data_IF_093510095535
#
_entry.id   IF_093510095535
#
_cell.length_a   1.000
_cell.length_b   1.000
_cell.length_c   1.000
_cell.angle_alpha   90.00
_cell.angle_beta   90.00
_cell.angle_gamma   90.00
#
_symmetry.space_group_name_H-M   'P 1'
#
loop_
_entity.id
_entity.type
_entity.pdbx_description
1 polymer ?
#
# COMPACT_ATOMS: atom_id res chain seq x y z
N UNK A 1 51.80 0.93 4.75
CA UNK A 1 51.16 1.49 5.86
C UNK A 1 49.66 1.20 6.13
N UNK A 2 49.43 0.30 6.72
CA UNK A 2 48.05 -0.07 7.27
C UNK A 2 46.36 1.00 7.41
N UNK A 3 45.86 1.06 6.65
CA UNK A 3 44.93 2.40 7.14
C UNK A 3 44.10 1.54 8.42
N UNK A 4 44.53 2.03 9.48
CA UNK A 4 43.57 2.05 10.50
C UNK A 4 42.35 2.46 10.42
N UNK A 5 41.33 1.56 9.93
CA UNK A 5 40.04 2.32 10.22
C UNK A 5 39.66 2.46 11.76
N UNK A 6 38.86 3.52 11.32
CA UNK A 6 38.47 4.54 12.46
C UNK A 6 37.49 3.81 13.33
N UNK A 7 37.31 2.99 14.21
CA UNK A 7 36.47 2.37 15.09
C UNK A 7 35.15 2.65 14.64
N UNK A 8 34.30 2.36 14.17
CA UNK A 8 32.90 2.82 13.79
C UNK A 8 32.37 2.76 15.21
N UNK A 9 31.30 4.29 15.30
CA UNK A 9 30.90 4.37 16.78
C UNK A 9 29.81 3.49 16.91
N UNK A 10 29.83 3.03 18.52
CA UNK A 10 29.30 2.10 18.59
C UNK A 10 27.56 1.71 18.93
N UNK A 11 27.38 1.81 17.44
CA UNK A 11 25.96 1.70 16.69
C UNK A 11 25.24 0.83 17.39
N UNK A 12 24.32 0.71 18.00
CA UNK A 12 22.75 -0.07 18.72
C UNK A 12 22.74 -0.98 17.55
N UNK A 13 22.25 -2.21 18.14
CA UNK A 13 21.99 -3.24 16.63
C UNK A 13 20.71 -3.05 16.27
N UNK A 14 20.20 -3.24 15.56
CA UNK A 14 18.38 -2.80 14.81
C UNK A 14 18.05 -4.24 15.41
N UNK A 15 16.91 -4.04 15.96
CA UNK A 15 16.13 -5.06 16.50
C UNK A 15 15.19 -5.20 15.58
N UNK A 16 14.56 -3.74 14.96
CA UNK A 16 12.66 -3.46 14.28
C UNK A 16 13.49 -2.99 13.08
N UNK A 17 13.29 -3.30 11.76
CA UNK A 17 13.42 -2.58 10.03
C UNK A 17 12.04 -2.13 9.72
N UNK A 18 11.26 -1.35 10.25
CA UNK A 18 9.76 -0.91 9.99
C UNK A 18 9.79 -0.50 8.52
N UNK A 19 9.30 -0.92 7.57
CA UNK A 19 9.13 -0.48 6.01
C UNK A 19 8.27 0.85 5.89
N UNK A 20 8.70 1.65 5.55
CA UNK A 20 7.48 2.97 4.99
C UNK A 20 8.00 3.31 3.53
N UNK A 21 7.82 1.78 3.15
CA UNK A 21 8.10 2.37 1.62
C UNK A 21 6.67 2.87 0.54
N UNK A 22 6.01 2.73 1.12
CA UNK A 22 4.20 3.09 0.35
C UNK A 22 4.15 4.69 1.07
N UNK A 23 4.70 4.88 2.23
CA UNK A 23 4.59 6.33 3.01
C UNK A 23 5.43 7.50 2.02
N UNK A 24 6.63 6.67 1.21
CA UNK A 24 7.46 7.58 0.18
C UNK A 24 6.74 7.94 -1.07
N UNK A 25 6.43 6.69 -1.35
CA UNK A 25 5.36 6.87 -2.48
C UNK A 25 4.23 7.36 -2.50
N UNK A 26 2.96 7.48 -1.47
CA UNK A 26 2.00 7.73 -2.03
C UNK A 26 1.78 8.89 -0.37
N UNK A 27 1.86 9.92 -0.39
CA UNK A 27 0.85 10.46 0.71
C UNK A 27 -0.61 10.16 0.72
N UNK A 28 -1.14 10.10 0.11
CA UNK A 28 -2.69 9.81 0.29
C UNK A 28 -2.80 8.18 0.66
N UNK A 29 -2.84 8.61 1.93
CA UNK A 29 -3.01 7.14 2.71
C UNK A 29 -4.25 6.73 3.09
N UNK A 30 -5.00 5.99 2.38
CA UNK A 30 -6.43 5.24 2.76
C UNK A 30 -6.29 3.62 2.91
N UNK A 31 -7.42 3.61 3.45
CA UNK A 31 -7.49 2.36 3.76
C UNK A 31 -6.91 1.47 4.65
N UNK A 32 -5.84 0.49 4.05
CA UNK A 32 -5.07 -0.15 5.13
C UNK A 32 -4.12 0.23 5.67
N UNK A 33 -3.45 1.52 4.60
CA UNK A 33 -2.02 2.01 4.66
C UNK A 33 -2.40 2.88 5.75
N UNK A 34 -3.64 3.49 6.27
CA UNK A 34 -3.69 4.39 7.67
C UNK A 34 -2.91 3.44 8.89
N UNK A 35 -3.07 2.15 8.58
CA UNK A 35 -2.84 1.05 10.04
C UNK A 35 -1.08 1.61 9.71
N UNK A 36 -0.46 1.17 9.06
CA UNK A 36 1.19 1.61 8.60
C UNK A 36 1.70 3.29 9.60
N UNK A 37 0.69 4.10 9.17
CA UNK A 37 0.75 5.54 9.41
C UNK A 37 0.51 5.38 10.96
N UNK A 38 -0.34 4.62 11.39
CA UNK A 38 -0.61 4.68 12.97
C UNK A 38 0.81 3.74 13.20
N UNK A 39 1.33 2.81 13.11
CA UNK A 39 2.38 2.25 13.55
C UNK A 39 3.51 2.91 13.50
N UNK A 40 3.84 3.57 12.53
CA UNK A 40 5.06 4.47 12.06
C UNK A 40 5.18 5.37 13.23
N UNK A 41 3.67 5.99 14.21
CA UNK A 41 3.78 6.76 14.76
C UNK A 41 3.80 6.30 16.15
N UNK A 42 3.33 5.09 16.75
CA UNK A 42 3.51 4.62 17.88
C UNK A 42 4.94 4.23 17.81
N UNK A 43 6.14 4.12 17.14
CA UNK A 43 7.25 3.47 17.07
C UNK A 43 7.87 4.54 16.65
N UNK A 44 7.72 5.90 15.97
CA UNK A 44 8.24 7.16 16.72
C UNK A 44 8.45 7.49 17.88
N UNK A 45 6.70 7.46 18.77
CA UNK A 45 6.70 7.53 20.22
C UNK A 45 7.19 7.18 21.37
N UNK A 46 7.58 5.85 20.92
CA UNK A 46 8.76 5.08 21.74
C UNK A 46 10.34 5.32 21.94
N UNK A 47 10.35 5.89 20.45
CA UNK A 47 11.94 6.29 20.41
C UNK A 47 12.87 5.25 20.83
N UNK A 48 12.53 3.95 20.53
CA UNK A 48 13.88 2.68 20.49
C UNK A 48 14.88 2.88 19.42
N UNK A 49 15.89 3.46 20.28
CA UNK A 49 17.12 2.78 19.19
C UNK A 49 17.75 1.94 18.32
N UNK A 50 16.74 0.40 18.63
CA UNK A 50 16.72 -0.44 18.12
C UNK A 50 15.48 -0.76 17.04
N UNK A 51 14.92 0.60 16.72
CA UNK A 51 13.76 1.00 15.81
C UNK A 51 14.53 1.67 14.42
N UNK A 52 14.61 1.60 13.20
CA UNK A 52 15.23 1.66 12.41
C UNK A 52 13.67 1.90 11.01
N UNK A 53 13.15 3.29 10.97
CA UNK A 53 12.58 3.25 9.34
C UNK A 53 13.42 3.03 8.17
N UNK A 54 12.67 2.38 6.99
CA UNK A 54 13.51 1.95 6.13
C UNK A 54 12.32 2.78 4.87
N UNK A 55 12.95 2.70 3.56
CA UNK A 55 11.79 2.46 2.46
C UNK A 55 12.81 1.82 1.00
N UNK A 56 12.23 1.14 0.30
CA UNK A 56 13.14 0.71 -0.87
C UNK A 56 13.20 1.69 -1.72
N UNK A 57 14.26 1.90 -2.32
CA UNK A 57 14.90 2.55 -3.21
C UNK A 57 15.15 1.76 -4.46
N UNK A 58 13.54 2.11 -4.95
CA UNK A 58 13.42 1.04 -6.64
C UNK A 58 15.03 1.08 -7.32
N UNK A 59 15.40 1.74 -7.80
CA UNK A 59 16.22 2.51 -8.44
C UNK A 59 17.58 2.32 -8.44
N UNK A 60 18.28 1.80 -6.89
CA UNK A 60 19.13 1.37 -6.46
C UNK A 60 18.86 0.17 -6.03
N UNK A 61 17.93 -0.29 -6.00
CA UNK A 61 17.35 -1.91 -5.53
C UNK A 61 17.96 -2.19 -4.36
N UNK A 62 17.88 -1.28 -3.14
CA UNK A 62 18.30 -1.55 -1.55
C UNK A 62 17.19 -0.92 -0.73
N UNK A 63 17.56 -1.09 0.12
CA UNK A 63 16.63 -0.54 1.37
C UNK A 63 17.61 0.51 2.05
N UNK A 64 17.02 1.90 2.37
CA UNK A 64 17.62 2.67 2.61
C UNK A 64 17.03 3.27 4.13
N UNK A 65 17.93 3.69 4.80
CA UNK A 65 17.56 4.46 6.28
C UNK A 65 16.83 5.42 6.15
N UNK A 66 15.87 5.85 6.83
CA UNK A 66 14.86 6.80 7.26
C UNK A 66 15.13 7.37 8.14
N UNK A 67 15.89 8.81 8.20
CA UNK A 67 16.09 9.14 9.84
C UNK A 67 14.32 9.92 10.54
N UNK A 68 14.32 9.90 11.80
CA UNK A 68 13.52 9.91 12.39
C UNK A 68 12.78 11.29 11.85
N UNK A 69 13.44 12.36 11.53
CA UNK A 69 12.73 13.44 11.11
C UNK A 69 12.31 13.83 9.79
N UNK A 70 12.60 12.89 8.87
CA UNK A 70 12.28 12.45 7.70
C UNK A 70 10.65 11.84 7.43
N UNK A 71 10.58 10.18 8.36
CA UNK A 71 9.70 9.76 9.15
C UNK A 71 8.69 11.03 9.38
N UNK A 72 9.12 11.63 10.38
CA UNK A 72 8.11 12.62 10.84
C UNK A 72 7.14 13.80 9.69
N UNK A 73 8.27 13.99 9.08
CA UNK A 73 7.53 14.90 7.56
C UNK A 73 6.73 14.08 7.04
N UNK A 74 7.24 12.53 6.64
CA UNK A 74 6.03 11.87 5.87
C UNK A 74 4.75 11.69 6.56
N UNK A 75 4.88 11.41 7.72
CA UNK A 75 3.30 11.34 8.23
C UNK A 75 2.72 12.78 8.77
N UNK A 76 3.55 13.96 8.81
CA UNK A 76 2.62 14.98 8.57
C UNK A 76 2.14 15.01 7.27
N UNK A 77 2.48 14.80 6.07
CA UNK A 77 2.21 15.05 4.80
C UNK A 77 1.41 13.72 4.58
N UNK A 78 0.62 12.63 5.66
CA UNK A 78 -0.12 11.72 5.33
C UNK A 78 -1.27 12.30 5.90
N UNK A 79 -1.36 12.75 7.00
CA UNK A 79 -2.29 13.49 8.01
C UNK A 79 -2.82 15.02 7.38
N UNK A 80 -1.33 15.81 6.80
CA UNK A 80 -2.01 17.03 6.36
C UNK A 80 -2.57 16.72 4.99
N UNK A 81 -2.29 15.55 4.26
CA UNK A 81 -3.12 15.19 2.79
C UNK A 81 -4.87 15.74 3.39
N UNK A 82 -5.15 17.07 3.40
CA UNK A 82 -6.43 17.54 2.55
C UNK A 82 -6.53 16.51 1.41
N UNK A 83 -7.62 16.18 1.57
CA UNK A 83 -8.41 15.45 0.26
C UNK A 83 -7.91 16.26 -0.71
N UNK A 84 -6.69 15.64 -1.46
CA UNK A 84 -6.58 15.86 -2.92
C UNK A 84 -7.39 14.68 -3.11
N UNK A 85 -8.67 16.10 -3.42
CA UNK A 85 -9.55 16.01 -4.18
C UNK A 85 -9.11 15.09 -5.65
N UNK A 86 -9.62 13.66 -5.61
CA UNK A 86 -9.41 13.00 -6.89
C UNK A 86 -9.94 13.74 -7.36
N UNK A 87 -9.42 14.48 -8.27
CA UNK A 87 -10.04 15.08 -9.41
C UNK A 87 -11.16 14.70 -9.99
N UNK A 88 -12.53 15.08 -9.81
CA UNK A 88 -13.14 15.09 -10.88
C UNK A 88 -11.90 16.55 -10.98
N UNK A 89 -11.21 16.22 -12.09
CA UNK A 89 -11.17 17.09 -13.34
C UNK A 89 -12.44 17.50 -14.18
N UNK A 90 -12.51 19.34 -13.38
CA UNK A 90 -13.80 19.47 -13.97
C UNK A 90 -13.65 19.31 -15.26
N UNK A 91 -14.41 18.47 -16.00
CA UNK A 91 -14.74 18.24 -17.46
C UNK A 91 -15.00 19.14 -17.79
N UNK A 92 -13.74 20.03 -19.11
CA UNK A 92 -14.15 21.08 -20.10
C UNK A 92 -15.80 20.23 -20.65
N UNK A 93 -16.64 21.61 -20.31
CA UNK A 93 -17.90 21.33 -21.03
C UNK A 93 -18.56 20.29 -21.27
N UNK A 94 -19.61 20.06 -20.69
CA UNK A 94 -20.95 19.06 -21.31
C UNK A 94 -20.93 18.41 -23.14
N UNK A 95 -20.16 18.93 -23.39
CA UNK A 95 -19.85 18.26 -25.03
C UNK A 95 -18.75 16.82 -25.55
N UNK A 96 -18.36 16.50 -24.38
CA UNK A 96 -17.75 15.22 -24.59
C UNK A 96 -18.46 14.19 -24.18
N UNK A 97 -18.92 14.62 -22.87
CA UNK A 97 -19.88 13.26 -22.22
C UNK A 97 -21.23 12.47 -23.01
N UNK A 98 -21.51 13.69 -23.63
CA UNK A 98 -22.77 13.33 -24.82
C UNK A 98 -21.99 12.48 -25.74
N UNK A 99 -21.32 12.67 -26.39
CA UNK A 99 -20.23 12.18 -27.30
C UNK A 99 -19.86 10.54 -26.87
N UNK A 100 -19.20 10.54 -25.80
CA UNK A 100 -18.81 9.49 -24.99
C UNK A 100 -20.07 8.46 -24.90
N UNK A 101 -20.59 8.86 -24.16
CA UNK A 101 -22.07 8.03 -24.33
C UNK A 101 -22.88 7.50 -25.64
N UNK A 102 -22.93 8.31 -26.22
CA UNK A 102 -23.09 8.04 -27.80
C UNK A 102 -22.61 6.58 -28.05
N UNK A 103 -21.33 7.05 -28.02
CA UNK A 103 -20.22 6.10 -28.60
C UNK A 103 -20.52 4.64 -27.66
N UNK A 104 -20.71 4.85 -26.48
CA UNK A 104 -21.01 3.66 -25.73
C UNK A 104 -21.82 2.52 -25.69
N UNK A 105 -23.04 3.78 -26.28
CA UNK A 105 -24.44 3.06 -26.79
C UNK A 105 -24.14 2.47 -28.00
N UNK A 106 -23.73 3.33 -29.57
CA UNK A 106 -23.75 2.30 -30.39
C UNK A 106 -22.54 1.56 -30.47
N UNK A 107 -20.96 1.43 -30.19
CA UNK A 107 -20.31 0.83 -30.08
C UNK A 107 -19.38 0.49 -29.04
N UNK A 108 -19.76 -0.24 -28.10
CA UNK A 108 -19.48 -0.79 -26.76
C UNK A 108 -17.80 -1.64 -26.85
N UNK A 109 -17.52 -1.86 -27.95
CA UNK A 109 -15.96 -2.38 -28.16
C UNK A 109 -15.24 -1.35 -28.44
N UNK A 110 -15.56 0.21 -29.24
CA UNK A 110 -15.00 0.77 -29.65
C UNK A 110 -14.60 1.58 -28.24
N UNK A 111 -15.59 2.02 -27.06
CA UNK A 111 -15.28 3.02 -26.09
C UNK A 111 -14.71 1.89 -24.66
N UNK A 112 -14.73 0.73 -25.14
CA UNK A 112 -14.00 0.13 -24.07
C UNK A 112 -12.50 0.32 -24.27
N UNK A 113 -11.96 0.52 -25.83
CA UNK A 113 -10.38 0.14 -26.31
C UNK A 113 -10.17 1.95 -25.80
N UNK A 114 -11.30 2.90 -25.98
CA UNK A 114 -10.84 4.28 -25.70
C UNK A 114 -11.06 4.60 -24.09
N UNK A 115 -12.02 3.74 -23.55
CA UNK A 115 -11.73 3.78 -21.74
C UNK A 115 -10.43 3.40 -21.61
N UNK A 116 -9.83 2.45 -21.81
CA UNK A 116 -8.28 1.60 -21.68
C UNK A 116 -7.43 2.02 -22.14
N UNK A 117 -7.43 3.07 -22.97
CA UNK A 117 -6.49 3.96 -23.52
C UNK A 117 -6.12 5.66 -22.50
N UNK A 118 -7.45 6.03 -22.19
CA UNK A 118 -7.57 6.99 -21.24
C UNK A 118 -6.86 6.50 -19.86
N UNK A 119 -7.60 5.53 -19.31
CA UNK A 119 -6.52 4.63 -18.14
C UNK A 119 -5.36 4.69 -18.45
N UNK A 120 -4.76 4.48 -19.20
CA UNK A 120 -2.98 3.91 -19.54
C UNK A 120 -2.29 5.26 -19.62
N UNK A 121 -3.07 6.32 -20.50
CA UNK A 121 -2.57 7.84 -20.50
C UNK A 121 -2.67 8.49 -19.44
N UNK A 122 -3.64 8.55 -18.44
CA UNK A 122 -3.37 9.00 -16.98
C UNK A 122 -2.33 8.11 -16.12
N UNK A 123 -2.50 7.03 -16.13
CA UNK A 123 -1.42 6.03 -15.47
C UNK A 123 -0.06 6.56 -15.99
N UNK A 124 0.32 6.73 -16.94
CA UNK A 124 1.50 7.03 -17.72
C UNK A 124 1.97 8.59 -17.17
N UNK A 125 0.62 9.22 -17.14
CA UNK A 125 1.20 10.74 -17.03
C UNK A 125 0.95 10.80 -15.35
N UNK A 126 0.59 9.76 -14.50
CA UNK A 126 1.01 9.42 -13.25
C UNK A 126 2.29 9.07 -12.99
N UNK A 127 2.71 7.91 -13.51
CA UNK A 127 4.62 7.29 -13.81
C UNK A 127 5.06 8.25 -14.37
N UNK A 128 5.29 9.16 -14.82
CA UNK A 128 5.75 10.33 -15.46
C UNK A 128 6.00 11.15 -14.51
N UNK A 129 4.73 12.03 -14.00
CA UNK A 129 5.08 12.58 -12.92
C UNK A 129 5.55 12.13 -11.30
N UNK A 130 5.90 10.59 -10.90
CA UNK A 130 6.83 10.15 -10.28
C UNK A 130 8.16 10.52 -10.91
N UNK A 131 8.54 10.53 -11.78
CA UNK A 131 10.14 10.83 -12.16
C UNK A 131 10.53 12.05 -11.90
N UNK A 132 9.56 13.05 -11.45
CA UNK A 132 10.62 15.12 -11.16
C UNK A 132 10.47 14.71 -9.58
N UNK A 133 9.90 13.95 -8.78
CA UNK A 133 9.67 13.66 -7.39
C UNK A 133 10.22 12.50 -6.73
N UNK A 134 10.87 11.30 -7.37
CA UNK A 134 11.79 10.49 -7.10
C UNK A 134 13.33 11.14 -7.40
N UNK A 135 13.87 12.33 -8.61
CA UNK A 135 14.60 13.26 -8.96
C UNK A 135 14.41 14.10 -7.66
N UNK A 136 13.19 14.63 -6.78
CA UNK A 136 13.27 15.38 -6.08
C UNK A 136 13.81 14.64 -4.96
N UNK A 137 12.94 13.62 -4.08
CA UNK A 137 13.68 12.94 -3.09
C UNK A 137 14.43 12.51 -2.91
N UNK A 138 15.44 12.00 -4.75
CA UNK A 138 17.23 11.93 -4.40
C UNK A 138 17.61 12.96 -4.08
N UNK A 139 17.64 14.26 -3.86
CA UNK A 139 18.63 15.19 -3.79
C UNK A 139 18.29 15.70 -2.49
N UNK A 140 17.40 15.18 -1.76
CA UNK A 140 16.64 16.00 -0.33
C UNK A 140 17.78 14.05 0.76
N UNK A 141 17.69 13.04 -0.30
CA UNK A 141 18.53 11.99 0.26
C UNK A 141 20.17 12.16 0.58
N UNK A 142 20.07 12.60 1.35
CA UNK A 142 22.26 12.96 1.80
C UNK A 142 22.94 11.42 2.04
N UNK A 143 23.65 11.52 1.30
CA UNK A 143 24.16 9.88 1.79
C UNK A 143 23.80 9.07 1.94
N UNK A 144 22.78 8.10 2.11
CA UNK A 144 21.51 7.12 2.40
C UNK A 144 22.45 5.99 2.35
N UNK A 145 22.99 5.63 4.05
CA UNK A 145 23.60 4.05 3.60
C UNK A 145 22.81 2.89 3.02
N UNK A 146 23.05 1.92 2.63
CA UNK A 146 22.37 0.49 2.63
C UNK A 146 21.92 0.44 4.32
N UNK A 147 20.93 0.23 4.33
CA UNK A 147 20.29 -0.04 5.52
C UNK A 147 20.23 -1.55 6.34
N UNK A 148 20.22 -2.51 4.82
CA UNK A 148 20.55 -3.91 5.19
C UNK A 148 21.74 -4.27 5.19
N UNK A 149 22.40 -3.40 4.91
CA UNK A 149 23.84 -3.60 5.82
C UNK A 149 24.14 -4.24 7.30
N UNK A 150 23.26 -3.04 8.30
CA UNK A 150 23.66 -3.53 9.36
C UNK A 150 22.40 -4.47 9.99
N UNK A 151 21.73 -5.49 9.27
CA UNK A 151 20.86 -6.54 9.89
C UNK A 151 21.37 -7.62 9.78
N UNK A 152 21.09 -8.31 10.58
CA UNK A 152 20.93 -9.67 11.34
C UNK A 152 20.18 -10.55 11.89
N UNK A 153 20.62 -11.59 12.88
CA UNK A 153 20.03 -13.12 13.40
C UNK A 153 18.91 -11.96 14.62
N UNK A 154 19.15 -10.68 14.61
CA UNK A 154 18.77 -10.12 15.67
C UNK A 154 17.51 -8.96 15.16
N UNK A 155 17.85 -8.75 13.63
CA UNK A 155 16.71 -7.98 13.00
C UNK A 155 15.48 -9.29 12.87
N UNK A 156 14.12 -7.99 12.52
CA UNK A 156 12.94 -8.30 12.43
C UNK A 156 12.43 -6.87 11.37
N UNK A 157 12.43 -7.41 9.73
CA UNK A 157 11.68 -6.49 9.01
C UNK A 157 10.32 -7.06 9.06
N UNK A 158 9.88 -5.70 9.19
CA UNK A 158 7.86 -5.80 9.34
C UNK A 158 7.73 -4.71 8.64
N UNK A 159 7.01 -5.27 7.35
CA UNK A 159 5.59 -4.01 6.67
C UNK A 159 4.61 -4.12 6.73
N UNK A 160 3.59 -3.32 6.82
CA UNK A 160 2.52 -3.51 7.02
C UNK A 160 1.55 -2.43 5.92
N UNK A 161 2.32 -2.98 4.50
CA UNK A 161 1.73 -1.75 3.18
C UNK A 161 1.27 -2.54 2.24
N UNK A 162 0.93 -1.89 1.64
CA UNK A 162 -0.11 -3.18 0.31
C UNK A 162 1.31 -3.34 -0.70
N UNK A 163 2.01 -4.44 -0.59
CA UNK A 163 3.26 -4.64 -1.21
C UNK A 163 3.18 -5.48 -2.16
N UNK A 164 2.12 -5.09 -2.96
CA UNK A 164 1.85 -6.23 -4.49
C UNK A 164 2.99 -5.46 -5.31
N UNK A 165 3.26 -3.88 -5.12
CA UNK A 165 4.08 -3.68 -6.29
C UNK A 165 5.38 -2.89 -5.67
N UNK A 166 5.39 -2.46 -4.17
CA UNK A 166 6.57 -1.30 -3.79
C UNK A 166 7.86 -1.68 -3.51
N UNK A 167 7.72 -3.54 -2.89
CA UNK A 167 8.33 -3.95 -2.26
C UNK A 167 9.25 -5.32 -2.93
N UNK A 168 10.47 -5.76 -2.99
CA UNK A 168 10.92 -6.21 -3.96
C UNK A 168 11.24 -7.89 -3.07
N UNK A 169 10.15 -8.62 -2.85
CA UNK A 169 10.02 -9.52 -2.15
C UNK A 169 11.55 -10.58 -2.35
N UNK A 170 12.10 -10.86 -3.13
CA UNK A 170 12.98 -11.59 -4.06
C UNK A 170 13.99 -10.45 -3.34
N UNK A 171 14.45 -9.74 -3.34
CA UNK A 171 15.58 -9.16 -2.35
C UNK A 171 15.32 -9.26 -1.09
N UNK A 172 14.18 -9.28 -0.29
CA UNK A 172 13.85 -9.64 0.84
C UNK A 172 14.21 -11.30 1.27
N UNK A 173 13.57 -12.00 0.67
CA UNK A 173 13.77 -13.86 0.43
C UNK A 173 15.53 -13.36 0.67
N UNK A 174 16.40 -13.05 -0.40
CA UNK A 174 18.01 -13.07 -0.19
C UNK A 174 18.54 -12.56 0.84
N UNK A 175 17.99 -11.44 1.36
CA UNK A 175 18.19 -10.85 2.53
C UNK A 175 18.39 -11.71 3.71
N UNK A 176 17.14 -12.33 4.36
CA UNK A 176 16.48 -13.50 4.90
C UNK A 176 17.68 -14.51 5.25
N UNK A 177 18.20 -15.44 3.65
CA UNK A 177 18.37 -16.32 3.82
C UNK A 177 20.04 -15.75 3.45
N UNK A 178 20.58 -14.59 3.81
CA UNK A 178 22.27 -14.30 3.42
C UNK A 178 22.32 -13.66 5.00
N UNK A 179 22.21 -13.07 5.86
CA UNK A 179 21.68 -12.50 6.92
C UNK A 179 20.96 -12.79 8.27
N UNK A 180 20.08 -13.95 8.20
CA UNK A 180 19.39 -14.86 9.30
C UNK A 180 18.11 -13.39 9.61
N UNK A 181 17.76 -12.27 9.38
CA UNK A 181 17.10 -11.83 9.96
C UNK A 181 15.69 -12.58 9.42
N UNK A 182 14.38 -12.00 10.19
CA UNK A 182 12.70 -12.15 10.46
C UNK A 182 12.34 -11.03 9.90
N UNK A 183 11.46 -12.22 8.97
CA UNK A 183 10.67 -10.99 7.70
C UNK A 183 9.47 -11.68 8.40
N UNK A 184 8.66 -10.42 8.84
CA UNK A 184 6.76 -10.22 9.11
C UNK A 184 6.44 -9.29 8.20
N UNK A 185 5.50 -10.18 7.51
CA UNK A 185 4.27 -9.11 6.74
C UNK A 185 2.82 -9.25 6.80
N UNK A 186 1.93 -8.81 6.11
CA UNK A 186 0.63 -8.18 6.19
C UNK A 186 -0.06 -9.36 5.14
N UNK A 187 -1.07 -10.16 5.09
CA UNK A 187 -1.75 -10.93 4.38
C UNK A 187 -3.31 -10.30 4.30
N UNK A 188 -3.45 -9.71 3.27
CA UNK A 188 -4.73 -8.27 3.57
C UNK A 188 -6.03 -9.78 3.33
N UNK A 189 -6.08 -10.19 2.02
CA UNK A 189 -7.24 -10.89 1.55
C UNK A 189 -6.73 -11.85 0.40
N UNK A 190 -7.47 -12.47 0.05
CA UNK A 190 -7.28 -13.72 -0.96
C UNK A 190 -8.70 -13.49 -2.54
N UNK A 191 -9.24 -12.32 -1.91
CA UNK A 191 -10.19 -12.05 -2.40
C UNK A 191 -10.42 -11.70 -4.28
N UNK A 192 -9.35 -11.39 -5.15
CA UNK A 192 -8.90 -11.49 -6.32
C UNK A 192 -8.63 -12.98 -7.07
N UNK A 193 -8.17 -14.27 -6.04
CA UNK A 193 -8.40 -15.29 -6.43
C UNK A 193 -9.60 -15.98 -5.91
N UNK A 194 -10.08 -16.04 -4.81
CA UNK A 194 -11.51 -16.24 -4.60
C UNK A 194 -12.63 -15.75 -5.49
N UNK A 195 -12.59 -15.03 -5.53
CA UNK A 195 -13.67 -14.16 -6.43
C UNK A 195 -13.30 -13.44 -8.01
N UNK A 196 -12.29 -14.14 -8.75
CA UNK A 196 -12.01 -13.48 -9.91
C UNK A 196 -12.87 -12.64 -11.11
N UNK A 197 -14.43 -13.16 -10.43
CA UNK A 197 -15.09 -12.54 -12.01
C UNK A 197 -15.29 -10.99 -11.00
N UNK A 198 -15.26 -10.81 -9.91
CA UNK A 198 -15.11 -9.49 -9.62
C UNK A 198 -14.08 -8.28 -9.47
N UNK A 199 -13.15 -8.64 -10.30
CA UNK A 199 -11.39 -8.44 -10.80
C UNK A 199 -11.49 -7.95 -12.00
N UNK A 200 -10.36 -6.71 -12.48
CA UNK A 200 -10.03 -7.07 -14.04
C UNK A 200 -9.45 -8.12 -14.39
N UNK A 201 -9.58 -8.66 -15.26
CA UNK A 201 -9.63 -9.31 -15.84
C UNK A 201 -7.79 -9.36 -16.32
N UNK A 202 -6.86 -8.61 -16.77
CA UNK A 202 -5.60 -7.79 -17.07
C UNK A 202 -5.44 -7.40 -15.52
N UNK A 203 -3.74 -7.55 -15.20
CA UNK A 203 -2.83 -6.69 -14.03
C UNK A 203 -2.64 -5.06 -14.74
N UNK A 204 -2.89 -4.32 -14.34
CA UNK A 204 -3.08 -2.64 -14.21
C UNK A 204 -1.36 -2.55 -14.43
N UNK A 205 -0.39 -3.39 -13.77
CA UNK A 205 0.96 -3.15 -13.65
C UNK A 205 1.62 -4.05 -14.84
N UNK A 206 1.05 -5.62 -15.45
CA UNK A 206 1.56 -6.26 -16.22
C UNK A 206 0.25 -6.42 -17.42
N UNK A 207 -0.01 -5.32 -18.10
CA UNK A 207 -1.09 -5.50 -19.33
C UNK A 207 -1.35 -6.73 -20.04
N UNK A 208 -0.09 -7.24 -19.82
CA UNK A 208 -0.28 -8.54 -20.99
C UNK A 208 -0.47 -10.16 -20.30
N UNK A 209 -0.15 -9.96 -18.82
CA UNK A 209 -0.82 -11.04 -17.97
C UNK A 209 -2.06 -10.98 -17.75
N UNK A 210 -2.61 -11.71 -17.26
CA UNK A 210 -4.08 -11.77 -16.31
C UNK A 210 -3.39 -11.20 -14.73
N UNK A 211 -4.65 -10.62 -14.21
CA UNK A 211 -4.22 -10.61 -12.40
C UNK A 211 -4.38 -11.79 -11.52
N UNK A 212 -5.11 -12.32 -12.02
CA UNK A 212 -4.86 -13.41 -11.18
C UNK A 212 -3.86 -14.36 -11.19
N UNK A 213 -3.20 -14.24 -12.23
CA UNK A 213 -1.33 -15.32 -12.30
C UNK A 213 -0.79 -14.39 -11.83
N UNK A 214 -0.71 -12.86 -11.48
CA UNK A 214 0.46 -11.91 -11.33
C UNK A 214 -0.30 -12.15 -9.92
N UNK A 215 -1.22 -12.34 -9.04
CA UNK A 215 -1.58 -12.15 -7.64
C UNK A 215 -1.38 -13.17 -7.00
N UNK A 216 -1.54 -14.70 -7.71
CA UNK A 216 -1.06 -15.93 -7.56
C UNK A 216 0.27 -16.21 -7.11
N UNK A 217 1.12 -15.16 -8.26
CA UNK A 217 2.94 -15.44 -8.12
C UNK A 217 2.67 -14.47 -6.70
N UNK A 218 2.43 -13.43 -6.57
CA UNK A 218 2.73 -12.14 -5.71
C UNK A 218 2.89 -13.37 -3.96
N UNK A 219 1.34 -13.91 -4.12
CA UNK A 219 1.14 -14.52 -2.43
C UNK A 219 2.04 -15.64 -2.63
N UNK A 220 2.06 -16.33 -3.21
CA UNK A 220 3.25 -17.50 -3.62
C UNK A 220 4.93 -17.23 -2.92
N UNK A 221 5.14 -15.84 -3.16
CA UNK A 221 6.30 -15.41 -2.87
C UNK A 221 6.37 -14.81 -2.08
N UNK A 222 5.36 -14.03 -1.42
CA UNK A 222 5.00 -13.53 0.12
C UNK A 222 4.71 -14.75 1.05
N UNK A 223 4.07 -15.59 1.37
CA UNK A 223 4.30 -17.24 1.43
C UNK A 223 5.64 -17.35 1.50
N UNK A 224 6.35 -17.77 0.90
CA UNK A 224 8.06 -18.35 0.62
C UNK A 224 8.81 -17.09 1.54
N UNK A 225 8.87 -15.79 1.28
CA UNK A 225 9.55 -14.45 1.69
C UNK A 225 9.62 -14.52 3.73
N UNK A 226 8.13 -14.73 3.90
CA UNK A 226 7.60 -14.36 4.82
C UNK A 226 7.77 -15.68 6.37
N UNK A 227 8.44 -15.20 7.56
CA UNK A 227 8.99 -15.89 8.52
C UNK A 227 7.80 -15.86 9.36
N UNK A 228 6.62 -14.72 9.35
CA UNK A 228 5.62 -14.49 10.49
C UNK A 228 4.44 -13.79 9.20
N UNK A 229 3.84 -14.24 9.47
CA UNK A 229 2.50 -13.55 8.75
C UNK A 229 1.26 -12.68 9.63
N UNK A 230 0.80 -11.78 9.40
CA UNK A 230 -0.47 -10.94 9.78
C UNK A 230 -1.49 -11.02 9.00
N UNK A 231 -2.66 -11.69 10.08
CA UNK A 231 -3.93 -11.90 8.94
C UNK A 231 -4.80 -11.42 9.68
N UNK A 232 -5.71 -10.98 9.11
CA UNK A 232 -6.82 -9.80 9.30
C UNK A 232 -7.89 -10.19 9.99
N UNK A 233 -7.85 -11.26 9.41
CA UNK A 233 -9.88 -12.17 9.84
C UNK A 233 -9.59 -13.67 9.86
N UNK A 234 -10.45 -14.51 10.26
CA UNK A 234 -10.48 -15.74 10.32
C UNK A 234 -11.12 -15.82 8.79
N UNK A 235 -11.57 -15.33 7.89
CA UNK A 235 -12.06 -15.51 6.62
C UNK A 235 -10.81 -15.73 5.67
N UNK A 236 -9.36 -14.49 5.95
CA UNK A 236 -7.91 -14.37 5.28
C UNK A 236 -7.70 -15.91 5.85
N UNK A 237 -7.66 -16.10 7.02
CA UNK A 237 -6.85 -17.25 7.23
C UNK A 237 -7.16 -18.47 6.75
N UNK A 238 -8.49 -18.73 6.76
CA UNK A 238 -8.92 -19.96 6.07
C UNK A 238 -8.81 -20.42 4.61
N UNK A 239 -8.57 -18.58 3.80
CA UNK A 239 -8.68 -18.88 2.22
C UNK A 239 -6.99 -19.29 2.10
N UNK A 240 -5.99 -18.46 2.73
CA UNK A 240 -5.03 -18.51 3.19
C UNK A 240 -4.44 -19.92 3.35
N UNK A 241 -4.73 -20.97 3.94
CA UNK A 241 -4.67 -22.43 4.73
C UNK A 241 -5.11 -22.95 2.84
N UNK A 242 -6.31 -22.22 2.21
CA UNK A 242 -6.57 -23.28 1.23
C UNK A 242 -5.76 -22.67 0.48
N UNK A 243 -4.72 -22.09 -0.16
CA UNK A 243 -3.86 -21.57 -1.01
C UNK A 243 -2.99 -22.14 -0.98
N UNK A 244 -2.65 -21.90 0.34
CA UNK A 244 -1.11 -22.57 0.74
C UNK A 244 -1.16 -24.10 0.31
N UNK A 245 -2.22 -24.76 0.22
CA UNK A 245 -2.80 -26.39 0.49
C UNK A 245 -2.53 -26.52 -0.55
N UNK A 246 -3.10 -25.77 -1.59
CA UNK A 246 -3.44 -25.74 -3.40
C UNK A 246 -2.07 -25.71 -3.99
N UNK A 247 -0.95 -24.74 -3.68
CA UNK A 247 0.48 -24.67 -3.66
C UNK A 247 1.50 -25.40 -3.45
N UNK A 248 0.92 -26.27 -2.66
CA UNK A 248 2.47 -27.06 -1.90
C UNK A 248 3.19 -26.08 -1.10
N UNK A 249 2.41 -24.99 -0.28
CA UNK A 249 3.39 -24.03 0.60
C UNK A 249 2.86 -24.23 1.74
N UNK A 250 3.81 -23.94 3.03
CA UNK A 250 3.47 -23.83 4.17
C UNK A 250 3.12 -22.01 4.51
N UNK A 251 2.32 -22.61 5.78
CA UNK A 251 2.44 -21.05 5.91
C UNK A 251 2.76 -20.94 7.48
N UNK A 252 3.63 -19.92 7.84
CA UNK A 252 4.56 -19.96 8.70
C UNK A 252 4.39 -19.05 9.54
N UNK A 253 4.17 -19.29 10.73
CA UNK A 253 4.04 -18.28 12.35
C UNK A 253 3.24 -17.32 12.07
N UNK A 254 1.72 -17.55 11.71
CA UNK A 254 1.24 -16.83 11.49
C UNK A 254 -0.02 -16.02 12.70
N UNK A 255 -0.11 -14.93 13.00
CA UNK A 255 -1.04 -14.04 14.16
C UNK A 255 -2.09 -13.32 12.82
N UNK A 256 -3.15 -13.61 14.06
CA UNK A 256 -4.82 -12.49 13.63
C UNK A 256 -4.67 -11.88 14.30
N UNK A 257 -4.74 -10.46 13.69
CA UNK A 257 -4.55 -8.95 14.21
C UNK A 257 -5.90 -8.16 13.34
N UNK A 258 -7.13 -8.24 13.87
CA UNK A 258 -8.00 -7.57 13.26
C UNK A 258 -7.28 -6.15 13.05
N UNK A 259 -7.75 -5.60 11.83
CA UNK A 259 -7.10 -4.29 11.06
C UNK A 259 -7.87 -2.75 11.46
N UNK A 260 -8.99 -2.96 12.51
CA UNK A 260 -9.64 -1.78 13.38
C UNK A 260 -9.41 -2.14 14.70
N UNK A 261 -8.12 -2.49 15.57
CA UNK A 261 -8.21 -2.95 16.47
C UNK A 261 -7.38 -1.49 17.25
N UNK A 262 -8.11 -0.67 17.97
CA UNK A 262 -7.78 0.55 19.19
C UNK A 262 -7.30 1.78 18.18
N UNK A 263 -7.35 1.98 16.75
CA UNK A 263 -6.81 3.52 16.90
C UNK A 263 -7.43 4.56 17.34
N UNK A 264 -6.23 5.67 17.89
CA UNK A 264 -6.93 6.80 19.11
C UNK A 264 -7.86 7.47 18.47
N UNK A 265 -9.31 7.46 18.50
CA UNK A 265 -10.37 8.46 17.89
C UNK A 265 -9.71 9.78 18.73
N UNK A 266 -9.97 10.58 17.43
CA UNK A 266 -9.58 12.06 17.63
C UNK A 266 -10.76 12.18 18.70
N UNK A 267 -10.87 13.40 19.37
CA UNK A 267 -12.53 13.61 19.64
C UNK A 267 -13.36 14.43 18.56
N UNK A 268 -14.43 13.69 18.07
CA UNK A 268 -15.06 13.60 17.30
C UNK A 268 -15.69 14.88 17.64
N UNK A 269 -15.13 15.87 16.77
CA UNK A 269 -15.86 17.49 16.27
C UNK A 269 -17.05 17.45 15.26
N UNK A 270 -18.32 17.57 15.79
CA UNK A 270 -19.67 17.58 15.42
C UNK A 270 -19.14 18.30 13.97
N UNK A 271 -19.21 17.56 12.48
CA UNK A 271 -18.90 18.65 11.44
C UNK A 271 -19.76 19.48 11.49
N UNK A 272 -19.73 20.69 10.62
CA UNK A 272 -20.42 21.84 9.95
C UNK A 272 -22.11 21.64 9.25
N UNK A 273 -23.28 21.37 9.94
CA UNK A 273 -24.31 21.03 9.20
C UNK A 273 -23.63 21.59 7.54
N UNK A 274 -24.12 20.66 6.61
CA UNK A 274 -23.99 20.59 4.88
C UNK A 274 -24.74 21.66 4.85
N UNK A 275 -23.91 22.88 4.29
CA UNK A 275 -24.97 24.53 4.58
C UNK A 275 -24.84 24.43 2.88
N UNK A 276 -25.77 23.94 2.36
CA UNK A 276 -26.63 23.80 1.37
C UNK A 276 -28.16 23.92 0.96
N UNK A 277 -28.65 24.36 0.01
CA UNK A 277 -30.01 24.42 -0.37
C UNK A 277 -30.52 23.64 -0.67
N UNK A 278 -29.78 22.03 -1.14
CA UNK A 278 -30.26 20.57 -1.30
C UNK A 278 -29.68 20.06 0.05
N UNK A 279 -29.56 20.31 1.47
CA UNK A 279 -29.23 19.22 2.33
C UNK A 279 -30.66 18.50 2.68
N UNK A 280 -30.59 17.44 3.12
CA UNK A 280 -31.40 16.25 3.31
C UNK A 280 -32.37 17.48 4.49
N UNK A 281 -33.69 17.34 4.41
CA UNK A 281 -34.35 17.91 5.19
C UNK A 281 -33.93 16.92 6.78
N UNK A 282 -33.95 17.54 7.89
CA UNK A 282 -34.48 17.03 9.15
C UNK A 282 -35.13 15.27 9.42
N UNK A 283 -34.29 14.24 8.85
CA UNK A 283 -34.89 13.30 9.10
C UNK A 283 -34.06 11.64 9.15
N UNK A 284 -34.50 10.85 9.01
CA UNK A 284 -33.78 9.51 9.29
C UNK A 284 -33.14 9.22 7.64
N UNK A 285 -31.75 9.59 7.66
CA UNK A 285 -30.76 8.98 6.46
C UNK A 285 -29.87 7.83 6.41
N UNK A 286 -29.90 6.90 5.87
CA UNK A 286 -28.46 5.96 5.60
C UNK A 286 -27.57 6.22 5.12
N UNK A 287 -26.19 5.93 5.47
CA UNK A 287 -25.09 6.47 4.90
C UNK A 287 -24.25 5.59 4.49
N UNK A 288 -24.09 4.90 3.61
CA UNK A 288 -23.22 4.06 2.98
C UNK A 288 -21.64 4.69 2.67
N UNK A 289 -20.82 4.92 2.63
CA UNK A 289 -19.57 5.13 2.32
C UNK A 289 -18.31 3.97 1.51
N UNK A 290 -18.25 3.74 0.15
CA UNK A 290 -17.71 3.12 -0.25
C UNK A 290 -17.55 3.29 -1.81
N UNK A 291 -16.23 2.46 -2.59
CA UNK A 291 -15.89 2.59 -4.29
C UNK A 291 -17.35 1.69 -4.17
N UNK A 292 -17.67 2.46 -5.49
CA UNK A 292 -18.86 1.67 -6.44
C UNK A 292 -18.05 0.45 -6.98
N UNK A 293 -17.94 -0.74 -6.74
CA UNK A 293 -17.58 -2.08 -6.60
C UNK A 293 -18.61 -3.33 -7.00
N UNK A 294 -18.66 -4.33 -7.94
CA UNK A 294 -19.19 -5.35 -7.62
C UNK A 294 -19.24 -6.11 -6.43
N UNK A 295 -18.39 -6.40 -6.32
CA UNK A 295 -18.28 -7.24 -4.90
C UNK A 295 -18.71 -6.00 -3.46
N UNK A 296 -18.63 -5.24 -3.67
CA UNK A 296 -19.60 -4.26 -2.42
C UNK A 296 -21.07 -4.13 -2.32
N UNK A 297 -21.63 -4.91 -3.34
CA UNK A 297 -23.09 -4.85 -3.69
C UNK A 297 -24.05 -4.11 -3.35
N UNK A 298 -23.45 -2.70 -3.85
CA UNK A 298 -24.48 -1.77 -3.19
C UNK A 298 -25.41 -0.83 -3.88
N UNK A 299 -25.95 -2.07 -4.77
CA UNK A 299 -27.42 -2.53 -5.80
C UNK A 299 -28.39 -2.66 -4.61
N UNK A 300 -27.57 -4.28 -4.03
CA UNK A 300 -28.99 -4.79 -2.67
C UNK A 300 -29.04 -3.69 -2.12
N UNK A 301 -28.06 -2.49 -1.54
CA UNK A 301 -28.81 -1.54 -0.40
C UNK A 301 -29.86 -0.73 -0.89
N UNK A 302 -30.02 -0.68 -2.37
CA UNK A 302 -30.84 0.43 -3.17
C UNK A 302 -32.50 -0.47 -3.26
N UNK A 303 -32.19 -1.73 -4.00
CA UNK A 303 -33.30 -2.60 -4.10
C UNK A 303 -34.24 -3.41 -2.82
N UNK A 304 -34.05 -2.79 -1.55
CA UNK A 304 -34.84 -2.80 -0.11
C UNK A 304 -35.55 -1.97 0.20
#
# INVERSE_FOLDING_TARGET
MRHRSRPEPDVAPVRLAYDCTALVRDPAMVGVARVMVAVAEALLAEDDPGTVFVAYDHTGRRFTELDRPAVRALLARAHGGEARRTGAVAMPGSRLHHLTDRLLDERPATARTVGRLGYHARRAAHEVGRVPRAVRADRHAGSRQCASRRWGPATTYCSLAFDYHDLDLALLHRLRAEQGLTVALVFYDLTPLVTPQHHSEFSAWEPNRRFTEVFRAHCAALLDTADRLIVSSDATWRDLEAFAAEAGLEVRGAVQVPLVAGLAREPQVRPARLAEPDAPAPGRFVLTVGTIEARKNHRLLLDV
#
